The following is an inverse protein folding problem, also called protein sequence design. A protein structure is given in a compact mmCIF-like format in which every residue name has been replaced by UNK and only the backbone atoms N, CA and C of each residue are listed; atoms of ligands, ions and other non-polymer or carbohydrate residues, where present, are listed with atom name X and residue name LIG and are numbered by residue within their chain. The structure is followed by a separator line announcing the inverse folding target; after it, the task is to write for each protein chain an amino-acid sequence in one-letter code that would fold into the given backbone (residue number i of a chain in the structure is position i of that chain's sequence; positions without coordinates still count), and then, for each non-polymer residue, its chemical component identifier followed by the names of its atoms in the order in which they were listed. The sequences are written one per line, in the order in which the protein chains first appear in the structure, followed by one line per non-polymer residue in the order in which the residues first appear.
data_IF_949819018487
#
_entry.id   IF_949819018487
#
_cell.length_a   1.000
_cell.length_b   1.000
_cell.length_c   1.000
_cell.angle_alpha   90.00
_cell.angle_beta   90.00
_cell.angle_gamma   90.00
#
_symmetry.space_group_name_H-M   'P 1'
#
loop_
_entity.id
_entity.type
_entity.pdbx_description
1 polymer ?
#
# COMPACT_ATOMS: atom_id res chain seq x y z
N UNK A 1 -16.30 18.76 6.61
CA UNK A 1 -17.03 17.47 6.66
C UNK A 1 -16.10 16.44 6.35
N UNK A 2 -15.70 15.34 7.47
CA UNK A 2 -15.24 14.46 7.48
C UNK A 2 -15.54 13.20 6.70
N UNK A 3 -14.53 13.05 5.51
CA UNK A 3 -14.86 11.95 4.01
C UNK A 3 -15.11 10.95 5.15
N UNK A 4 -16.76 10.77 4.33
CA UNK A 4 -16.51 9.16 4.75
C UNK A 4 -16.09 8.23 4.08
N UNK A 5 -15.38 7.12 5.00
CA UNK A 5 -14.89 6.06 4.90
C UNK A 5 -15.54 4.90 4.10
N UNK A 6 -14.98 4.59 2.60
CA UNK A 6 -15.63 3.72 1.62
C UNK A 6 -15.43 2.41 1.93
N UNK A 7 -14.56 2.40 1.76
CA UNK A 7 -13.38 0.71 1.78
C UNK A 7 -13.69 0.27 3.35
N UNK A 8 -14.28 -0.88 3.34
CA UNK A 8 -13.77 -2.23 4.40
C UNK A 8 -12.55 -2.85 4.65
N UNK A 9 -11.67 -2.36 5.43
CA UNK A 9 -10.42 -2.82 5.65
C UNK A 9 -10.28 -4.20 5.91
N UNK A 10 -11.32 -4.67 6.75
CA UNK A 10 -11.64 -6.13 7.30
C UNK A 10 -12.27 -6.61 6.14
N UNK A 11 -12.35 -6.27 5.11
CA UNK A 11 -12.84 -7.34 3.73
C UNK A 11 -11.83 -7.46 3.22
N UNK A 12 -11.23 -6.43 2.86
CA UNK A 12 -9.72 -6.63 2.04
C UNK A 12 -9.12 -7.32 2.82
N UNK A 13 -8.76 -7.40 4.45
CA UNK A 13 -7.94 -8.81 4.74
C UNK A 13 -8.53 -9.91 4.76
N UNK A 14 -9.75 -10.34 4.18
CA UNK A 14 -10.19 -11.53 3.56
C UNK A 14 -8.98 -12.36 2.73
N UNK A 15 -8.95 -11.64 1.93
CA UNK A 15 -7.98 -11.51 0.76
C UNK A 15 -6.90 -12.28 1.27
N UNK A 16 -6.36 -13.82 0.66
CA UNK A 16 -4.65 -14.17 0.93
C UNK A 16 -4.00 -13.65 -0.63
N UNK A 17 -3.25 -12.39 -0.55
CA UNK A 17 -3.04 -12.02 -1.88
C UNK A 17 -1.48 -12.64 -2.50
N UNK A 18 -1.39 -14.09 -2.12
CA UNK A 18 -0.33 -14.69 -3.06
C UNK A 18 -0.17 -14.73 -4.54
N UNK A 19 1.18 -14.04 -5.11
CA UNK A 19 1.84 -13.52 -6.13
C UNK A 19 0.74 -15.01 -7.23
N UNK A 20 0.04 -14.97 -7.83
CA UNK A 20 -0.05 -15.12 -9.25
C UNK A 20 -1.57 -16.65 -8.65
N UNK A 21 -2.07 -16.33 -7.79
CA UNK A 21 -3.52 -17.16 -7.33
C UNK A 21 -4.62 -16.48 -8.15
N UNK A 22 -5.75 -17.02 -7.62
CA UNK A 22 -7.20 -16.63 -8.20
C UNK A 22 -7.53 -15.54 -6.84
N UNK A 23 -7.03 -15.66 -5.68
CA UNK A 23 -7.93 -14.48 -4.91
C UNK A 23 -7.27 -13.25 -4.37
N UNK A 24 -5.87 -13.25 -5.17
CA UNK A 24 -5.30 -12.00 -5.72
C UNK A 24 -5.73 -10.85 -6.88
N UNK A 25 -6.23 -12.18 -7.54
CA UNK A 25 -7.14 -10.94 -9.05
C UNK A 25 -8.31 -11.05 -8.68
N UNK A 26 -9.08 -11.36 -7.83
CA UNK A 26 -10.73 -11.27 -7.06
C UNK A 26 -10.38 -10.02 -6.71
N UNK A 27 -9.13 -9.70 -5.13
CA UNK A 27 -9.13 -8.86 -4.75
C UNK A 27 -8.79 -7.48 -5.80
N UNK A 28 -7.53 -7.64 -7.12
CA UNK A 28 -7.30 -6.31 -7.53
C UNK A 28 -8.53 -5.70 -8.57
N UNK A 29 -9.51 -6.85 -9.20
CA UNK A 29 -11.15 -6.60 -9.37
C UNK A 29 -12.15 -5.74 -8.31
N UNK A 30 -12.02 -5.94 -7.49
CA UNK A 30 -13.02 -5.85 -6.70
C UNK A 30 -12.33 -4.41 -6.12
N UNK A 31 -11.33 -4.18 -5.73
CA UNK A 31 -10.90 -3.14 -4.97
C UNK A 31 -9.15 -1.64 -6.03
N UNK A 32 -9.18 -2.50 -6.82
CA UNK A 32 -8.16 -2.01 -7.87
C UNK A 32 -8.18 -1.18 -9.50
N UNK A 33 -9.50 -2.25 -9.80
CA UNK A 33 -10.14 -1.88 -11.17
C UNK A 33 -11.15 -0.82 -11.33
N UNK A 34 -11.79 -0.83 -10.22
CA UNK A 34 -12.37 0.14 -10.27
C UNK A 34 -12.41 1.87 -10.04
N UNK A 35 -10.87 1.77 -9.55
CA UNK A 35 -10.36 3.13 -9.19
C UNK A 35 -9.67 3.81 -10.22
N UNK A 36 -8.39 2.28 -10.73
CA UNK A 36 -7.28 2.42 -11.57
C UNK A 36 -7.42 2.00 -12.93
N UNK A 37 -8.30 1.18 -12.85
CA UNK A 37 -8.56 0.66 -14.31
C UNK A 37 -7.46 -0.14 -14.31
N UNK A 38 -7.52 -1.37 -15.67
CA UNK A 38 -6.39 -2.19 -15.69
C UNK A 38 -4.93 -1.88 -15.59
N UNK A 39 -4.28 -2.89 -14.69
CA UNK A 39 -2.76 -2.38 -14.46
C UNK A 39 -2.17 -2.57 -16.05
N UNK A 40 -0.86 -1.50 -16.31
CA UNK A 40 0.13 -1.61 -17.47
C UNK A 40 1.43 -2.42 -17.12
N UNK A 41 2.22 -1.70 -17.05
CA UNK A 41 3.50 -1.86 -16.86
C UNK A 41 4.03 -3.38 -15.56
N UNK A 42 3.60 -4.53 -15.65
CA UNK A 42 4.45 -5.43 -14.77
C UNK A 42 3.44 -5.09 -13.58
N UNK A 43 1.77 -5.50 -14.18
CA UNK A 43 0.80 -5.41 -12.98
C UNK A 43 0.59 -4.62 -12.05
N UNK A 44 1.68 -3.37 -12.55
CA UNK A 44 1.34 -2.06 -11.76
C UNK A 44 0.12 -0.88 -11.77
N UNK A 45 -0.37 -0.82 -11.09
CA UNK A 45 -1.55 0.70 -10.85
C UNK A 45 -1.16 2.09 -10.19
N UNK A 46 -1.62 2.61 -11.30
CA UNK A 46 -0.95 4.30 -11.40
C UNK A 46 -2.19 4.67 -11.47
N UNK A 47 -2.47 6.12 -10.46
CA UNK A 47 -3.57 7.07 -11.28
C UNK A 47 -3.10 8.29 -10.55
N UNK A 48 -3.36 9.67 -11.04
CA UNK A 48 -2.92 10.90 -11.05
C UNK A 48 -4.19 11.40 -10.81
N UNK A 49 -3.37 12.42 -9.11
CA UNK A 49 -4.98 13.23 -9.16
C UNK A 49 -4.68 14.76 -8.61
N UNK A 50 -4.88 16.02 -9.80
CA UNK A 50 -4.55 16.89 -9.36
C UNK A 50 -3.82 17.13 -10.84
N UNK A 51 -3.28 18.86 -11.15
CA UNK A 51 -2.76 19.16 -12.36
C UNK A 51 -1.22 19.11 -12.25
N UNK A 52 -0.91 18.68 -11.63
CA UNK A 52 0.51 18.54 -11.08
C UNK A 52 1.31 18.24 -9.30
N UNK A 53 0.52 17.59 -9.37
CA UNK A 53 1.31 16.59 -8.11
C UNK A 53 2.12 16.42 -7.50
N UNK A 54 3.17 16.88 -6.58
CA UNK A 54 4.72 16.51 -6.37
C UNK A 54 4.45 15.95 -4.75
N UNK A 55 3.72 14.54 -4.47
CA UNK A 55 3.51 13.53 -4.12
C UNK A 55 3.44 12.58 -4.34
N UNK A 56 4.59 11.40 -4.01
CA UNK A 56 3.73 10.37 -4.58
C UNK A 56 3.51 9.44 -3.32
N UNK A 57 2.53 8.48 -3.48
CA UNK A 57 1.78 7.43 -2.33
C UNK A 57 2.25 6.18 -3.21
N UNK A 58 2.95 5.20 -2.39
CA UNK A 58 3.24 4.07 -2.39
C UNK A 58 2.70 2.94 -1.65
N UNK A 59 1.88 1.62 -2.41
CA UNK A 59 1.55 0.58 -1.48
C UNK A 59 1.77 -0.62 -2.49
N UNK A 60 2.00 -1.26 -1.61
CA UNK A 60 1.93 -2.89 -2.88
C UNK A 60 0.80 -3.62 -2.47
N UNK A 61 0.07 -4.81 -3.14
CA UNK A 61 -0.91 -5.57 -3.05
C UNK A 61 -0.62 -6.51 -3.05
N UNK A 62 0.51 -7.58 -3.13
CA UNK A 62 0.35 -8.76 -3.29
C UNK A 62 0.74 -9.09 -1.47
N UNK A 63 1.32 -10.32 -1.21
CA UNK A 63 1.66 -10.58 0.15
C UNK A 63 2.24 -11.96 0.31
N UNK A 64 2.71 -12.27 1.45
CA UNK A 64 3.83 -13.55 1.81
C UNK A 64 2.87 -14.81 1.86
N UNK A 65 2.03 -14.90 1.99
CA UNK A 65 0.81 -15.94 1.54
C UNK A 65 0.92 -16.97 1.05
N UNK A 66 0.87 -18.31 1.88
CA UNK A 66 1.68 -19.69 1.29
C UNK A 66 0.36 -20.47 0.44
N UNK A 67 -1.08 -19.75 0.82
CA UNK A 67 -2.28 -20.11 0.19
C UNK A 67 -3.16 -19.54 -0.38
N UNK A 68 -3.87 -19.86 -1.74
CA UNK A 68 -4.84 -18.87 -2.05
C UNK A 68 -6.54 -18.99 -1.47
N UNK A 69 -7.23 -18.45 -2.09
CA UNK A 69 -8.39 -18.18 -1.21
C UNK A 69 -8.58 -17.43 -0.67
N UNK A 70 -9.57 -17.37 0.48
CA UNK A 70 -10.31 -16.46 1.21
C UNK A 70 -9.17 -16.69 3.03
N UNK A 71 -9.60 -16.27 4.14
CA UNK A 71 -9.19 -16.25 5.37
C UNK A 71 -10.11 -15.62 6.64
N UNK A 72 -10.03 -16.23 7.70
CA UNK A 72 -11.22 -15.97 8.18
C UNK A 72 -10.69 -15.26 9.84
N UNK A 73 -11.30 -14.16 9.90
CA UNK A 73 -10.60 -13.39 10.98
C UNK A 73 -11.87 -13.00 12.26
N UNK A 74 -10.95 -12.88 13.25
CA UNK A 74 -11.50 -12.64 14.21
C UNK A 74 -11.50 -11.07 14.79
N UNK A 75 -12.29 -10.42 15.42
CA UNK A 75 -12.27 -8.68 15.76
C UNK A 75 -12.60 -8.86 17.03
N UNK A 76 -11.68 -8.78 17.69
CA UNK A 76 -11.59 -8.20 19.52
C UNK A 76 -11.18 -7.47 19.61
N UNK A 77 -12.05 -6.20 20.73
CA UNK A 77 -11.39 -4.71 20.78
C UNK A 77 -10.87 -4.06 20.32
N UNK A 78 -11.27 -3.77 18.83
CA UNK A 78 -11.02 -3.27 17.55
C UNK A 78 -9.36 -3.51 16.89
N UNK A 79 -9.27 -4.61 17.29
CA UNK A 79 -7.67 -5.52 16.84
C UNK A 79 -8.33 -6.33 15.65
N UNK A 80 -8.18 -6.52 14.78
CA UNK A 80 -8.03 -7.84 13.86
C UNK A 80 -7.21 -8.90 13.90
N UNK A 81 -7.54 -10.20 14.10
CA UNK A 81 -6.66 -10.92 13.97
C UNK A 81 -6.66 -12.37 12.87
N UNK A 82 -6.30 -13.23 12.48
CA UNK A 82 -6.52 -14.25 12.02
C UNK A 82 -7.54 -15.07 13.12
N UNK A 83 -8.46 -16.00 12.93
CA UNK A 83 -9.20 -16.76 13.36
C UNK A 83 -8.91 -17.86 13.74
N UNK A 84 -9.13 -18.58 15.52
CA UNK A 84 -8.65 -19.54 15.98
C UNK A 84 -8.83 -20.80 14.82
N UNK A 85 -7.78 -21.70 14.57
CA UNK A 85 -7.31 -22.29 13.38
C UNK A 85 -7.24 -22.14 12.29
N UNK A 86 -7.06 -21.06 11.79
CA UNK A 86 -7.01 -20.23 10.52
C UNK A 86 -5.53 -21.51 9.97
N UNK A 87 -5.58 -21.31 8.66
CA UNK A 87 -4.27 -22.33 8.06
C UNK A 87 -3.96 -21.10 7.26
N UNK A 88 -3.68 -19.66 7.63
CA UNK A 88 -3.20 -18.53 7.16
C UNK A 88 -1.60 -18.45 7.89
N UNK A 89 -0.81 -18.24 7.22
CA UNK A 89 0.27 -17.82 7.83
C UNK A 89 0.52 -16.63 7.95
N UNK A 90 -0.03 -15.59 7.71
CA UNK A 90 -0.44 -14.40 8.17
C UNK A 90 -1.64 -13.41 7.79
N UNK A 91 -1.82 -12.70 8.61
CA UNK A 91 -2.80 -11.32 8.42
C UNK A 91 -3.16 -10.80 6.98
N UNK A 92 -1.45 -10.51 6.30
CA UNK A 92 -1.72 -9.78 5.14
C UNK A 92 -2.14 -8.29 5.49
N UNK A 93 -1.39 -7.51 6.61
CA UNK A 93 -2.35 -6.43 6.98
C UNK A 93 -0.89 -5.14 6.16
N UNK A 94 0.78 -6.25 6.00
CA UNK A 94 1.52 -5.88 4.86
C UNK A 94 1.30 -6.22 3.85
N UNK A 95 0.59 -5.59 2.44
CA UNK A 95 0.35 -4.27 2.69
C UNK A 95 -1.22 -3.60 2.46
N UNK A 96 -2.34 -4.46 2.50
CA UNK A 96 -3.45 -4.02 2.50
C UNK A 96 -4.02 -2.96 3.01
N UNK A 97 -3.00 -2.51 4.29
CA UNK A 97 -3.73 -1.49 4.88
C UNK A 97 -2.67 -0.33 4.08
N UNK A 98 -1.87 -0.25 3.49
CA UNK A 98 -1.31 0.78 2.86
C UNK A 98 -2.43 0.86 1.22
N UNK A 99 -2.92 0.07 0.96
CA UNK A 99 -3.79 -0.53 -0.23
C UNK A 99 -5.00 0.32 0.41
N UNK A 100 -5.46 0.13 1.20
CA UNK A 100 -6.63 0.75 1.97
C UNK A 100 -6.60 2.10 2.34
N UNK A 101 -5.43 2.61 2.72
CA UNK A 101 -4.94 4.70 2.63
C UNK A 101 -5.20 4.78 1.61
N UNK A 102 -4.31 4.36 0.43
CA UNK A 102 -4.65 5.11 -0.96
C UNK A 102 -6.12 5.01 -1.65
N UNK A 103 -6.88 3.92 -1.37
CA UNK A 103 -8.07 3.89 -2.14
C UNK A 103 -8.71 4.89 -1.13
N UNK A 104 -8.46 5.19 0.26
CA UNK A 104 -9.19 6.61 0.74
C UNK A 104 -8.97 7.83 0.76
N UNK A 105 -7.65 8.14 0.53
CA UNK A 105 -7.09 9.07 -0.04
C UNK A 105 -8.03 9.44 -1.51
N UNK A 106 -7.63 8.74 -2.25
CA UNK A 106 -8.28 8.58 -3.67
C UNK A 106 -9.67 9.06 -3.43
N UNK A 107 -10.46 8.11 -2.47
CA UNK A 107 -11.96 8.71 -2.65
C UNK A 107 -12.49 10.14 -1.91
N UNK A 108 -11.34 10.35 -0.82
CA UNK A 108 -11.23 11.86 -0.19
C UNK A 108 -10.87 13.13 -1.21
N UNK A 109 -10.74 12.95 -2.53
CA UNK A 109 -10.14 14.25 -3.33
C UNK A 109 -9.04 14.42 -3.09
N UNK A 110 -7.83 13.68 -2.66
CA UNK A 110 -6.53 14.12 -2.06
C UNK A 110 -5.73 13.90 -3.48
N UNK A 111 -5.04 15.46 -3.61
CA UNK A 111 -3.65 15.24 -5.16
C UNK A 111 -2.96 14.69 -4.97
N UNK A 112 -2.54 13.86 -5.65
CA UNK A 112 -0.79 13.01 -5.49
C UNK A 112 -0.90 12.20 -6.54
N UNK A 113 0.43 11.35 -6.74
CA UNK A 113 0.23 10.32 -7.59
C UNK A 113 0.14 9.32 -6.57
N UNK A 114 -0.31 8.76 -7.04
CA UNK A 114 -0.95 7.05 -6.31
C UNK A 114 -0.52 5.65 -7.21
N UNK A 115 0.32 4.84 -6.85
CA UNK A 115 1.20 3.67 -6.82
C UNK A 115 0.53 2.81 -6.27
N UNK A 116 0.20 1.57 -7.00
CA UNK A 116 0.02 0.29 -6.28
C UNK A 116 0.62 -0.81 -6.91
N UNK A 117 2.06 -1.18 -6.24
CA UNK A 117 2.66 -2.25 -6.91
C UNK A 117 2.65 -3.38 -6.84
N UNK A 118 3.08 -4.35 -7.96
CA UNK A 118 2.99 -5.38 -7.50
C UNK A 118 4.47 -6.27 -7.70
N UNK A 119 4.25 -7.41 -6.53
CA UNK A 119 5.15 -8.45 -6.48
C UNK A 119 6.34 -7.65 -5.41
N UNK A 120 6.10 -7.08 -4.35
CA UNK A 120 6.90 -6.43 -3.56
C UNK A 120 7.75 -7.75 -3.02
N UNK A 121 7.24 -8.82 -2.32
CA UNK A 121 7.29 -9.94 -1.83
C UNK A 121 8.19 -10.77 -2.49
N UNK A 122 8.48 -10.36 -3.79
CA UNK A 122 9.35 -11.16 -5.01
C UNK A 122 10.58 -10.75 -5.06
N UNK A 123 10.98 -9.58 -3.98
CA UNK A 123 11.54 -8.88 -4.68
C UNK A 123 11.63 -7.58 -5.53
N UNK A 124 10.02 -6.77 -5.04
CA UNK A 124 10.15 -5.28 -5.74
C UNK A 124 10.25 -6.02 -7.17
N UNK A 125 9.47 -7.15 -7.98
CA UNK A 125 9.28 -6.92 -9.23
C UNK A 125 9.21 -5.68 -10.04
N UNK A 126 7.88 -5.26 -9.52
CA UNK A 126 7.01 -4.98 -10.28
C UNK A 126 7.33 -3.00 -10.15
N UNK A 127 8.07 -2.64 -9.19
CA UNK A 127 8.95 -1.22 -9.04
C UNK A 127 9.71 -0.78 -9.84
N UNK A 128 10.90 -2.25 -9.44
CA UNK A 128 12.37 -2.43 -10.57
C UNK A 128 11.56 -2.64 -11.80
N UNK A 129 10.80 -2.45 -12.46
CA UNK A 129 10.31 -2.65 -13.78
C UNK A 129 10.16 -1.66 -13.95
N UNK A 130 8.71 -0.90 -13.33
CA UNK A 130 8.69 0.53 -13.95
C UNK A 130 9.52 1.18 -13.92
N UNK A 131 10.83 1.60 -13.05
CA UNK A 131 11.85 2.38 -12.88
C UNK A 131 12.80 1.96 -13.95
N UNK A 132 12.74 0.43 -14.83
CA UNK A 132 13.83 -0.33 -15.93
C UNK A 132 13.10 0.41 -17.17
N UNK A 133 11.57 0.91 -17.34
CA UNK A 133 11.05 1.35 -17.71
C UNK A 133 10.77 2.73 -18.41
N UNK A 134 10.69 3.56 -17.21
CA UNK A 134 10.38 4.90 -17.39
C UNK A 134 11.37 5.23 -15.66
N UNK A 135 12.81 5.47 -16.09
CA UNK A 135 13.57 5.34 -14.98
C UNK A 135 13.54 7.32 -14.37
N UNK A 136 12.90 7.93 -15.19
CA UNK A 136 12.46 9.28 -14.99
C UNK A 136 11.22 9.77 -14.53
N UNK A 137 10.01 8.52 -14.47
CA UNK A 137 8.59 8.48 -14.21
C UNK A 137 8.19 9.55 -13.01
N UNK A 138 9.25 9.62 -12.06
CA UNK A 138 8.98 10.38 -10.69
C UNK A 138 9.88 11.65 -10.70
N UNK A 139 10.54 12.01 -12.07
CA UNK A 139 11.20 13.14 -11.96
C UNK A 139 10.54 14.60 -10.88
N UNK A 140 8.80 14.48 -11.62
CA UNK A 140 8.07 15.42 -11.23
C UNK A 140 8.01 15.60 -10.01
N UNK A 141 7.55 14.72 -9.14
CA UNK A 141 7.03 14.51 -7.47
C UNK A 141 8.88 15.04 -6.74
N UNK A 142 8.52 15.82 -5.91
CA UNK A 142 9.87 15.74 -4.67
C UNK A 142 9.29 14.94 -3.28
N UNK A 143 8.72 13.82 -3.05
CA UNK A 143 8.03 13.18 -2.43
C UNK A 143 7.75 11.70 -2.44
N UNK A 144 8.24 11.12 -2.38
CA UNK A 144 7.23 9.61 -2.62
C UNK A 144 7.09 9.08 -1.01
N UNK A 145 6.20 8.56 -0.52
CA UNK A 145 5.93 8.20 0.79
C UNK A 145 5.28 6.96 0.24
N UNK A 146 5.76 5.70 1.15
CA UNK A 146 5.65 4.34 0.86
C UNK A 146 5.01 3.86 2.43
N UNK A 147 3.74 3.13 2.43
CA UNK A 147 2.70 2.76 3.52
C UNK A 147 3.45 1.53 3.33
N UNK A 148 4.49 1.39 3.45
CA UNK A 148 4.91 -0.20 3.68
C UNK A 148 5.70 -0.38 5.03
N UNK A 149 5.22 0.07 6.50
CA UNK A 149 5.97 -0.06 7.53
C UNK A 149 5.12 -0.81 8.31
N UNK A 150 5.49 -1.94 9.23
CA UNK A 150 5.47 -2.22 10.68
C UNK A 150 5.31 -1.11 11.54
N UNK A 151 3.94 -1.15 12.68
CA UNK A 151 3.68 -0.39 13.71
C UNK A 151 3.46 1.16 12.87
N UNK A 152 3.17 2.04 13.18
CA UNK A 152 2.24 3.34 13.58
C UNK A 152 3.23 4.65 13.63
N UNK A 153 4.30 3.95 14.38
CA UNK A 153 5.04 5.17 15.17
C UNK A 153 7.15 5.42 14.82
N UNK A 154 6.64 5.09 13.28
CA UNK A 154 8.26 5.63 13.08
C UNK A 154 8.31 5.74 11.49
N UNK A 155 8.89 6.69 11.14
CA UNK A 155 9.25 6.68 10.00
C UNK A 155 10.70 6.32 9.57
N UNK A 156 11.19 5.74 8.14
CA UNK A 156 11.96 4.91 8.25
C UNK A 156 12.96 6.13 6.97
N UNK A 157 13.97 6.21 7.28
CA UNK A 157 14.85 7.25 6.93
C UNK A 157 16.16 6.37 6.15
N UNK A 158 16.08 4.84 6.38
CA UNK A 158 17.35 4.49 5.57
C UNK A 158 16.49 2.74 5.91
N UNK A 159 17.16 2.66 4.03
CA UNK A 159 16.45 1.20 3.62
C UNK A 159 17.43 0.58 2.95
N UNK A 160 18.25 -0.78 3.70
CA UNK A 160 18.42 -1.08 3.03
C UNK A 160 20.22 -0.77 2.89
N UNK A 161 20.45 -0.06 4.03
CA UNK A 161 21.66 0.71 4.00
C UNK A 161 21.83 2.18 3.39
N UNK A 162 20.63 2.51 2.53
CA UNK A 162 20.76 3.84 2.08
C UNK A 162 19.82 4.38 2.86
N UNK A 163 20.46 5.86 2.62
CA UNK A 163 19.57 7.04 3.42
C UNK A 163 17.79 6.89 2.53
N UNK A 164 16.87 6.74 2.60
CA UNK A 164 15.52 7.45 1.64
C UNK A 164 15.37 8.79 2.27
N UNK A 165 15.70 9.34 3.14
CA UNK A 165 15.06 11.17 3.54
C UNK A 165 15.88 11.87 4.86
N UNK A 166 16.06 12.89 4.85
CA UNK A 166 16.69 13.33 5.79
C UNK A 166 16.01 12.93 7.08
N UNK A 167 16.74 13.69 8.70
CA UNK A 167 16.25 13.35 10.01
C UNK A 167 15.36 14.88 9.67
N UNK A 168 15.66 16.09 8.83
CA UNK A 168 14.54 17.42 9.03
C UNK A 168 13.23 16.50 8.27
N UNK A 169 13.25 16.19 7.42
CA UNK A 169 11.74 15.83 6.54
C UNK A 169 11.33 14.43 7.95
N UNK A 170 12.44 14.03 7.76
CA UNK A 170 11.19 12.85 9.18
C UNK A 170 10.68 13.45 10.72
N UNK A 171 11.26 14.16 11.33
CA UNK A 171 10.77 14.97 12.08
C UNK A 171 9.53 15.85 11.59
N UNK A 172 9.18 16.62 10.65
CA UNK A 172 8.54 17.46 9.96
C UNK A 172 7.30 16.70 9.89
N UNK A 173 7.67 15.48 9.28
CA UNK A 173 6.36 14.76 8.81
C UNK A 173 5.67 13.98 10.27
N UNK A 174 6.62 13.52 10.82
CA UNK A 174 6.28 12.48 12.26
C UNK A 174 5.51 13.85 13.06
N UNK A 175 5.84 14.57 12.99
CA UNK A 175 5.38 15.90 13.66
C UNK A 175 3.76 16.50 13.30
N UNK A 176 3.71 16.50 11.53
CA UNK A 176 2.15 16.58 11.44
C UNK A 176 1.41 15.12 11.45
N UNK A 177 2.26 14.13 11.21
CA UNK A 177 1.36 12.77 11.78
C UNK A 177 1.14 12.67 13.15
N UNK A 178 1.36 13.87 14.26
CA UNK A 178 1.64 13.51 15.81
C UNK A 178 2.11 12.33 16.29
N UNK A 179 3.22 11.61 15.55
CA UNK A 179 3.44 10.73 16.07
C UNK A 179 4.54 10.87 17.08
N UNK A 180 5.33 12.61 17.77
CA UNK A 180 6.09 12.42 18.20
C UNK A 180 7.70 12.23 17.97
N UNK A 181 7.97 13.32 18.52
CA UNK A 181 10.14 12.53 18.48
C UNK A 181 10.54 11.66 18.58
N UNK A 182 11.20 10.71 17.38
CA UNK A 182 11.92 9.78 18.00
C UNK A 182 13.10 9.58 18.51
#
# INVERSE_FOLDING_TARGET
MKPKIKYDLVDMLKYRRKHGTESIKDFCEKYLHPVFGYPDVDDNYELIIGKDPKICFAAHYDTVHTMDGMQELEISNSTVTLAKGSKSNCLGADCATGVWLILEMIHAGIEGVYMVHANEEKGCIGSKALVKHNPRWLDHCQVVISFDRMYQNSIITHQSGIRTCSDNFANSLSDILGMGHM
#
